data_IF_203486192384
#
_entry.id   IF_203486192384
#
_cell.length_a   1.000
_cell.length_b   1.000
_cell.length_c   1.000
_cell.angle_alpha   90.00
_cell.angle_beta   90.00
_cell.angle_gamma   90.00
#
_symmetry.space_group_name_H-M   'P 1'
#
loop_
_entity.id
_entity.type
_entity.pdbx_description
1 polymer ?
#
# COMPACT_ATOMS: atom_id res chain seq x y z
N UNK A 1 66.20 54.32 -20.67
CA UNK A 1 65.33 53.90 -19.69
C UNK A 1 63.99 54.31 -19.03
N UNK A 2 62.94 53.42 -18.79
CA UNK A 2 62.10 53.42 -18.04
C UNK A 2 60.86 52.60 -18.57
N UNK A 3 61.46 51.19 -18.02
CA UNK A 3 60.31 50.14 -18.21
C UNK A 3 58.75 50.04 -17.54
N UNK A 4 57.53 49.97 -18.11
CA UNK A 4 56.23 50.02 -17.58
C UNK A 4 56.06 48.80 -17.46
N UNK A 5 56.16 47.97 -16.57
CA UNK A 5 55.55 46.59 -16.25
C UNK A 5 54.25 46.69 -16.19
N UNK A 6 53.80 46.57 -17.04
CA UNK A 6 52.01 46.24 -17.20
C UNK A 6 51.34 45.19 -15.98
N UNK A 7 51.18 45.40 -15.27
CA UNK A 7 50.53 44.20 -13.99
C UNK A 7 49.43 43.82 -14.46
N UNK A 8 49.04 42.65 -15.18
CA UNK A 8 48.05 41.99 -15.55
C UNK A 8 47.20 40.87 -14.53
N UNK A 9 46.55 41.97 -13.49
CA UNK A 9 45.70 41.09 -12.69
C UNK A 9 45.00 40.29 -13.16
N UNK A 10 45.32 39.02 -13.33
CA UNK A 10 44.05 37.33 -13.72
C UNK A 10 43.27 37.25 -12.54
N UNK A 11 42.48 37.79 -12.70
CA UNK A 11 40.89 37.57 -11.58
C UNK A 11 40.61 36.03 -11.89
N UNK A 12 41.03 35.41 -10.86
CA UNK A 12 40.69 34.17 -10.65
C UNK A 12 39.18 33.67 -10.29
N UNK A 13 38.46 33.68 -10.72
CA UNK A 13 37.32 33.18 -10.36
C UNK A 13 36.93 31.95 -10.19
N UNK A 14 37.71 31.70 -8.59
CA UNK A 14 37.24 30.13 -8.30
C UNK A 14 35.87 30.09 -7.60
N UNK A 15 34.94 29.41 -9.50
CA UNK A 15 33.74 28.87 -8.57
C UNK A 15 33.44 27.69 -8.10
N UNK A 16 33.49 27.97 -6.75
CA UNK A 16 32.97 27.00 -5.67
C UNK A 16 31.85 26.19 -6.20
N UNK A 17 31.94 25.11 -6.95
CA UNK A 17 31.04 24.46 -7.48
C UNK A 17 30.50 23.56 -6.25
N UNK A 18 29.22 24.33 -5.22
CA UNK A 18 28.79 23.34 -4.44
C UNK A 18 28.25 21.88 -5.18
N UNK A 19 28.87 20.85 -5.41
CA UNK A 19 28.03 19.49 -5.76
C UNK A 19 26.95 19.61 -4.69
N UNK A 20 25.80 19.94 -5.20
CA UNK A 20 24.48 19.54 -4.74
C UNK A 20 24.09 18.10 -4.57
N UNK A 21 24.27 17.29 -3.91
CA UNK A 21 24.22 16.26 -3.67
C UNK A 21 22.66 15.38 -4.05
N UNK A 22 21.94 15.58 -4.93
CA UNK A 22 21.00 15.17 -4.73
C UNK A 22 20.48 13.26 -4.40
N UNK A 23 19.89 13.39 -3.16
CA UNK A 23 19.88 12.40 -2.67
C UNK A 23 18.30 11.60 -3.26
N UNK A 24 18.98 10.21 -3.11
CA UNK A 24 17.86 9.20 -3.83
C UNK A 24 17.18 8.26 -3.28
N UNK A 25 15.76 8.36 -2.41
CA UNK A 25 14.86 7.95 -1.10
C UNK A 25 14.23 6.79 -1.72
N UNK A 26 14.62 5.87 -1.03
CA UNK A 26 13.57 4.44 -1.58
C UNK A 26 12.57 4.34 -0.96
N UNK A 27 11.45 3.88 -1.52
CA UNK A 27 9.78 3.60 -1.03
C UNK A 27 9.17 2.85 -1.64
N UNK A 28 8.19 2.39 -0.80
CA UNK A 28 6.79 1.82 -1.27
C UNK A 28 5.76 2.30 -1.46
N UNK A 29 5.22 2.51 -2.87
CA UNK A 29 3.82 2.54 -2.82
C UNK A 29 2.87 1.86 -1.71
N UNK A 30 1.96 2.82 -1.18
CA UNK A 30 0.70 2.00 0.13
C UNK A 30 -0.16 2.48 -0.39
N UNK A 31 -0.79 3.35 -1.26
CA UNK A 31 -2.12 3.87 -1.51
C UNK A 31 -2.13 4.41 -2.84
N UNK A 32 -2.98 4.40 -3.62
CA UNK A 32 -3.80 5.02 -5.42
C UNK A 32 -4.84 5.04 -4.99
N UNK A 33 -4.61 6.58 -5.39
CA UNK A 33 -6.53 7.02 -5.82
C UNK A 33 -6.35 8.16 -6.71
N UNK A 34 -6.82 7.89 -7.76
CA UNK A 34 -7.34 8.49 -8.92
C UNK A 34 -5.71 8.77 -9.70
N UNK A 35 -4.59 7.67 -9.71
CA UNK A 35 -3.79 8.12 -10.04
C UNK A 35 -2.65 8.81 -9.00
N UNK A 36 -3.47 9.87 -7.91
CA UNK A 36 -2.37 10.13 -6.63
C UNK A 36 -2.18 9.09 -6.28
N UNK A 37 -0.77 9.12 -5.45
CA UNK A 37 -0.21 8.12 -4.89
C UNK A 37 0.38 8.42 -3.67
N UNK A 38 -0.17 7.59 -2.50
CA UNK A 38 0.89 7.53 -1.30
C UNK A 38 1.96 6.17 -1.02
N UNK A 39 3.11 7.22 -0.24
CA UNK A 39 4.33 6.27 -0.84
C UNK A 39 4.98 6.26 1.13
N UNK A 40 5.14 4.99 1.41
CA UNK A 40 6.20 4.93 2.81
C UNK A 40 7.62 5.26 2.41
N UNK A 41 8.04 5.93 2.53
CA UNK A 41 9.68 6.16 2.40
C UNK A 41 10.28 5.68 3.30
N UNK A 42 11.47 4.86 2.91
CA UNK A 42 12.41 3.99 3.74
C UNK A 42 13.65 5.01 4.77
N UNK A 43 14.47 4.71 5.50
CA UNK A 43 15.43 5.11 5.96
C UNK A 43 15.24 6.48 6.76
N UNK A 44 16.08 7.18 7.47
CA UNK A 44 15.99 8.23 8.26
C UNK A 44 15.90 9.89 7.86
N UNK A 45 15.53 9.71 5.98
CA UNK A 45 15.43 10.81 5.42
C UNK A 45 14.05 10.86 4.68
N UNK A 46 13.40 12.17 4.91
CA UNK A 46 12.16 12.34 4.21
C UNK A 46 11.92 13.38 3.08
N UNK A 47 11.54 13.06 1.98
CA UNK A 47 11.61 14.63 1.06
C UNK A 47 10.79 15.64 1.51
N UNK A 48 10.89 16.40 0.21
CA UNK A 48 10.38 17.82 0.86
C UNK A 48 8.86 17.74 -0.45
N UNK A 49 8.24 18.84 -0.50
CA UNK A 49 7.21 19.24 -1.18
C UNK A 49 7.99 19.76 -2.47
N UNK A 50 7.12 18.94 -3.78
CA UNK A 50 7.85 19.43 -4.72
C UNK A 50 9.30 18.69 -5.24
N UNK A 51 9.29 17.48 -4.95
CA UNK A 51 10.28 16.22 -5.20
C UNK A 51 9.88 15.74 -6.00
N UNK A 52 10.55 14.75 -6.68
CA UNK A 52 10.08 14.40 -7.97
C UNK A 52 9.90 12.89 -7.49
N UNK A 53 9.03 11.82 -7.71
CA UNK A 53 8.76 10.62 -7.50
C UNK A 53 8.96 10.12 -9.01
N UNK A 54 9.45 8.96 -8.57
CA UNK A 54 9.47 7.92 -10.07
C UNK A 54 8.56 6.47 -9.54
N UNK A 55 8.28 5.83 -10.02
CA UNK A 55 7.29 4.50 -10.00
C UNK A 55 7.92 3.28 -10.75
N UNK A 56 8.27 2.62 -10.05
CA UNK A 56 8.75 0.92 -11.07
C UNK A 56 8.02 -0.40 -10.78
N UNK A 57 7.49 -0.81 -11.86
CA UNK A 57 6.88 -2.26 -12.07
C UNK A 57 8.12 -3.34 -12.55
N UNK A 58 7.94 -4.38 -11.58
CA UNK A 58 9.32 -5.10 -11.46
C UNK A 58 8.25 -6.35 -12.82
N UNK A 59 9.39 -6.78 -13.36
CA UNK A 59 9.22 -8.06 -14.35
C UNK A 59 9.40 -9.44 -13.49
N UNK A 60 9.14 -10.48 -13.85
CA UNK A 60 9.37 -11.90 -13.47
C UNK A 60 11.29 -11.60 -13.70
N UNK A 61 11.61 -11.54 -14.34
CA UNK A 61 13.04 -11.89 -14.32
C UNK A 61 13.61 -11.04 -13.65
N UNK A 62 13.32 -9.89 -12.94
CA UNK A 62 13.64 -8.84 -11.64
C UNK A 62 14.22 -7.74 -12.39
N UNK A 63 13.70 -7.06 -14.12
CA UNK A 63 14.27 -6.10 -14.40
C UNK A 63 12.94 -4.88 -13.66
N UNK A 64 13.52 -3.58 -13.68
CA UNK A 64 12.34 -2.43 -13.47
C UNK A 64 12.08 -1.54 -14.35
N UNK A 65 10.78 -1.66 -14.57
CA UNK A 65 10.21 -0.50 -15.80
C UNK A 65 9.45 0.66 -15.13
N UNK A 66 10.34 2.19 -15.22
CA UNK A 66 9.13 3.21 -15.22
C UNK A 66 7.88 3.11 -15.58
N UNK A 67 6.77 3.56 -14.90
CA UNK A 67 6.09 3.33 -15.20
C UNK A 67 4.89 5.12 -15.35
N UNK A 68 6.29 6.34 -14.25
CA UNK A 68 5.49 7.70 -14.63
C UNK A 68 6.21 8.57 -13.58
N UNK A 69 6.41 9.57 -13.21
CA UNK A 69 6.51 10.39 -12.48
C UNK A 69 5.39 11.09 -11.93
N UNK A 70 5.09 11.65 -10.67
CA UNK A 70 4.58 12.39 -9.68
C UNK A 70 5.55 12.96 -9.42
N UNK A 71 4.49 14.11 -8.23
CA UNK A 71 5.50 15.12 -7.76
C UNK A 71 4.77 15.36 -6.33
N UNK A 72 5.72 15.19 -4.96
CA UNK A 72 5.26 15.00 -3.80
C UNK A 72 4.78 16.74 -3.62
N UNK A 73 3.34 16.27 -3.16
CA UNK A 73 2.20 17.44 -2.46
C UNK A 73 2.26 17.32 -0.87
N UNK A 74 2.58 16.75 -0.24
CA UNK A 74 2.52 16.60 1.53
C UNK A 74 3.47 15.39 2.16
N UNK A 75 4.11 15.97 2.84
CA UNK A 75 5.11 15.11 3.39
C UNK A 75 4.66 14.82 5.13
N UNK A 76 4.44 14.10 5.64
CA UNK A 76 3.60 13.65 7.21
C UNK A 76 4.67 12.60 7.82
N UNK A 77 6.02 12.60 8.75
CA UNK A 77 6.35 11.81 9.28
C UNK A 77 7.34 10.96 7.77
N UNK A 78 7.29 9.52 7.74
CA UNK A 78 8.34 8.77 6.36
C UNK A 78 6.69 8.69 5.94
N UNK A 79 6.02 9.35 5.82
CA UNK A 79 4.78 9.11 4.27
C UNK A 79 4.64 10.72 3.22
N UNK A 80 4.73 9.85 2.45
CA UNK A 80 4.71 11.13 1.23
C UNK A 80 3.35 10.99 0.52
N UNK A 81 2.80 12.21 -0.19
CA UNK A 81 1.52 11.70 -1.08
C UNK A 81 2.10 12.39 -2.24
N UNK A 82 1.56 12.18 -3.22
CA UNK A 82 2.27 12.33 -4.80
C UNK A 82 1.07 12.51 -5.58
N UNK A 83 1.19 13.82 -6.53
CA UNK A 83 0.28 13.57 -7.14
C UNK A 83 0.84 13.73 -8.92
N UNK A 84 0.30 12.92 -10.11
CA UNK A 84 0.52 12.78 -11.00
C UNK A 84 0.91 13.75 -11.85
N UNK A 85 2.28 13.54 -12.58
CA UNK A 85 2.89 14.84 -13.76
C UNK A 85 2.79 14.00 -14.50
N UNK A 86 3.52 12.84 -15.15
CA UNK A 86 3.46 12.38 -16.16
C UNK A 86 2.97 10.70 -15.68
N UNK A 87 2.39 9.79 -16.53
CA UNK A 87 2.07 8.34 -16.38
C UNK A 87 1.94 7.72 -17.51
N UNK A 88 2.75 6.75 -17.75
CA UNK A 88 2.86 5.36 -18.74
C UNK A 88 1.87 3.93 -18.31
N UNK A 89 1.63 3.94 -17.27
CA UNK A 89 0.99 3.06 -16.50
C UNK A 89 0.11 3.63 -15.19
N UNK A 90 -0.55 2.59 -14.79
CA UNK A 90 -1.60 2.92 -13.62
C UNK A 90 -1.01 2.08 -11.92
N UNK A 91 -0.46 2.85 -11.22
CA UNK A 91 0.06 2.85 -10.54
C UNK A 91 -0.51 1.63 -9.54
N UNK A 92 -0.18 0.77 -8.73
CA UNK A 92 -0.79 -0.66 -7.76
C UNK A 92 0.36 -0.26 -6.54
N UNK A 93 -0.78 -0.92 -5.49
CA UNK A 93 0.49 -0.50 -4.29
C UNK A 93 0.99 -1.62 -4.22
N UNK A 94 2.26 -1.46 -3.45
CA UNK A 94 3.68 -2.38 -3.35
C UNK A 94 4.71 -2.50 -4.12
N UNK A 95 3.98 -1.21 -5.29
CA UNK A 95 5.31 -0.97 -5.80
C UNK A 95 6.33 0.00 -5.46
N UNK A 96 7.83 -0.37 -5.98
CA UNK A 96 9.11 0.11 -5.65
C UNK A 96 9.02 1.88 -6.22
N UNK A 97 9.22 2.64 -5.24
CA UNK A 97 9.40 3.99 -5.82
C UNK A 97 10.67 4.80 -5.69
N UNK A 98 11.21 5.53 -6.16
CA UNK A 98 12.01 6.59 -5.96
C UNK A 98 11.85 7.84 -6.19
N UNK A 99 12.84 8.44 -5.19
CA UNK A 99 12.13 9.74 -4.68
C UNK A 99 13.64 10.64 -4.94
N UNK A 100 13.58 11.58 -6.42
CA UNK A 100 14.90 12.91 -6.47
C UNK A 100 14.85 13.68 -5.39
N UNK A 101 15.26 14.22 -4.28
CA UNK A 101 15.68 15.14 -3.84
C UNK A 101 16.78 15.85 -3.37
N UNK A 102 16.62 16.94 -3.94
CA UNK A 102 17.63 17.72 -3.64
C UNK A 102 18.13 18.42 -2.65
N UNK A 103 16.88 18.10 -0.98
CA UNK A 103 17.17 18.98 0.23
C UNK A 103 16.47 17.73 1.04
N UNK A 104 16.92 16.50 1.66
CA UNK A 104 16.01 15.36 1.68
C UNK A 104 16.44 15.97 3.41
N UNK A 105 15.42 16.01 4.33
CA UNK A 105 15.39 16.60 5.65
C UNK A 105 15.29 15.13 6.56
N UNK A 106 15.87 15.61 7.85
CA UNK A 106 16.12 14.42 8.54
C UNK A 106 14.16 14.16 9.26
N UNK A 107 13.93 13.00 9.84
CA UNK A 107 13.08 12.52 9.66
C UNK A 107 12.46 12.55 11.30
N UNK A 108 12.23 14.07 11.34
CA UNK A 108 11.58 14.35 13.16
C UNK A 108 10.15 13.67 13.77
N UNK A 109 11.32 12.66 14.56
CA UNK A 109 10.71 12.10 15.68
C UNK A 109 9.39 12.79 16.22
N UNK A 110 8.25 12.59 16.15
CA UNK A 110 7.25 13.36 17.06
C UNK A 110 8.07 12.62 18.62
N UNK A 111 7.98 13.98 19.25
CA UNK A 111 8.34 14.20 20.71
C UNK A 111 8.40 12.50 21.68
N UNK A 112 9.64 12.82 21.96
CA UNK A 112 10.39 11.99 23.14
C UNK A 112 9.74 12.60 24.58
N UNK A 113 8.76 11.96 25.23
CA UNK A 113 9.37 11.66 26.61
C UNK A 113 9.05 10.52 27.19
N UNK A 114 10.21 10.32 27.98
CA UNK A 114 10.37 8.90 28.54
C UNK A 114 9.51 8.23 29.57
N UNK A 115 9.15 7.21 29.52
CA UNK A 115 10.32 6.07 30.82
C UNK A 115 10.42 5.04 30.05
N UNK A 116 11.29 4.12 30.04
CA UNK A 116 11.90 2.96 30.45
C UNK A 116 11.42 1.72 30.49
N UNK A 117 11.17 0.62 30.13
CA UNK A 117 11.09 -0.57 30.54
C UNK A 117 11.67 -1.51 29.46
N UNK A 118 12.59 -2.31 29.39
CA UNK A 118 13.37 -3.32 28.66
C UNK A 118 12.42 -4.38 28.13
N UNK A 119 12.64 -4.87 26.50
CA UNK A 119 12.64 -5.87 25.90
C UNK A 119 13.31 -6.20 24.80
N UNK A 120 13.94 -7.47 24.77
CA UNK A 120 14.79 -8.00 23.97
C UNK A 120 14.54 -8.27 22.96
N UNK A 121 15.57 -7.94 21.85
CA UNK A 121 15.83 -7.86 20.78
C UNK A 121 15.47 -9.32 20.08
N UNK A 122 14.58 -9.34 19.30
CA UNK A 122 13.90 -10.90 18.36
C UNK A 122 13.87 -10.13 16.81
N UNK A 123 14.67 -10.28 16.03
CA UNK A 123 14.68 -11.25 14.75
C UNK A 123 13.34 -10.44 13.86
N UNK A 124 13.61 -9.96 12.91
CA UNK A 124 13.17 -10.17 11.28
C UNK A 124 12.01 -10.38 10.63
N UNK A 125 11.65 -8.79 9.88
CA UNK A 125 10.50 -8.87 8.92
C UNK A 125 9.53 -9.05 9.44
N UNK A 126 9.17 -6.90 10.03
CA UNK A 126 7.82 -6.67 9.91
C UNK A 126 7.73 -5.60 8.52
N UNK A 127 6.69 -6.15 8.14
CA UNK A 127 5.71 -5.50 7.27
C UNK A 127 5.20 -4.89 8.20
N UNK A 128 5.10 -3.29 8.43
CA UNK A 128 4.34 -2.67 8.81
C UNK A 128 2.88 -2.80 8.66
N UNK A 129 2.15 -3.77 9.46
CA UNK A 129 0.68 -4.39 9.00
C UNK A 129 -0.51 -3.29 9.50
N UNK A 130 -0.42 -2.16 9.73
CA UNK A 130 -1.07 -1.45 10.63
C UNK A 130 -2.25 -0.80 9.34
N UNK A 131 -1.50 -0.51 8.63
CA UNK A 131 -2.45 1.08 7.40
C UNK A 131 -2.57 -0.09 6.46
N UNK A 132 -1.94 -1.58 6.26
CA UNK A 132 -2.32 -2.36 5.14
C UNK A 132 -4.11 -2.88 5.75
N UNK A 133 -4.04 -3.40 6.64
CA UNK A 133 -5.25 -4.06 7.27
C UNK A 133 -6.30 -2.71 7.51
N UNK A 134 -5.73 -1.90 7.87
CA UNK A 134 -7.06 -0.78 7.95
C UNK A 134 -7.73 -1.01 6.47
N UNK A 135 -7.30 -0.63 5.44
CA UNK A 135 -7.63 -0.33 4.04
C UNK A 135 -8.02 -1.43 3.62
N UNK A 136 -7.49 -2.87 3.99
CA UNK A 136 -8.46 -4.26 3.60
C UNK A 136 -9.93 -3.83 4.21
N UNK A 137 -9.93 -3.57 5.87
CA UNK A 137 -11.26 -3.34 6.38
C UNK A 137 -12.20 -2.84 5.55
N UNK A 138 -11.76 -1.56 5.10
CA UNK A 138 -12.66 -0.90 4.11
C UNK A 138 -12.75 -0.99 3.65
N UNK A 139 -11.97 -1.80 2.80
CA UNK A 139 -12.44 -2.58 1.47
C UNK A 139 -13.47 -3.42 1.47
N UNK A 140 -13.42 -4.52 2.21
CA UNK A 140 -13.97 -5.59 2.67
C UNK A 140 -16.10 -4.65 3.06
N UNK A 141 -16.12 -3.89 3.82
CA UNK A 141 -17.07 -2.73 4.09
C UNK A 141 -17.60 -2.06 3.03
N UNK A 142 -16.92 -1.83 1.81
CA UNK A 142 -17.13 -0.77 1.13
C UNK A 142 -18.40 -1.24 0.62
N UNK A 143 -19.23 -0.23 -0.03
CA UNK A 143 -20.73 -0.26 -0.88
C UNK A 143 -20.32 -0.82 -1.96
N UNK A 144 -18.97 -0.12 -2.38
CA UNK A 144 -18.84 -1.08 -3.88
C UNK A 144 -18.56 -2.27 -4.13
N UNK A 145 -19.23 -2.90 -5.05
CA UNK A 145 -19.03 -4.61 -5.06
C UNK A 145 -17.85 -4.86 -5.63
N UNK A 146 -16.78 -4.07 -6.36
CA UNK A 146 -15.60 -3.94 -6.87
C UNK A 146 -14.64 -3.94 -6.00
N UNK A 147 -14.55 -2.96 -5.14
CA UNK A 147 -13.69 -2.55 -4.12
C UNK A 147 -13.84 -3.93 -3.15
N UNK A 148 -14.97 -4.33 -2.44
CA UNK A 148 -15.31 -5.26 -1.60
C UNK A 148 -14.30 -6.51 -2.60
N UNK A 149 -15.01 -7.02 -2.99
CA UNK A 149 -14.09 -7.85 -4.26
C UNK A 149 -12.62 -8.08 -4.13
N UNK A 150 -12.14 -6.96 -4.50
CA UNK A 150 -10.45 -6.48 -4.74
C UNK A 150 -10.17 -7.08 -3.02
N UNK A 151 -10.62 -6.01 -1.72
CA UNK A 151 -10.03 -6.17 -0.47
C UNK A 151 -10.58 -7.72 -0.36
N UNK A 152 -11.39 -8.28 -0.35
CA UNK A 152 -11.32 -9.93 -0.19
C UNK A 152 -10.76 -11.41 -0.72
N UNK A 153 -9.70 -10.44 -1.92
CA UNK A 153 -8.98 -11.48 -2.73
C UNK A 153 -7.87 -10.95 -2.06
N UNK A 154 -7.49 -10.05 -1.91
CA UNK A 154 -6.11 -9.60 -0.69
C UNK A 154 -6.29 -10.40 0.32
N UNK A 155 -7.43 -10.32 0.98
CA UNK A 155 -7.50 -10.28 2.06
C UNK A 155 -7.26 -11.96 2.38
N UNK A 156 -7.88 -13.04 2.01
CA UNK A 156 -7.78 -14.49 1.58
C UNK A 156 -6.39 -14.52 1.29
N UNK A 157 -5.65 -14.30 0.35
CA UNK A 157 -4.41 -14.25 0.27
C UNK A 157 -3.53 -14.04 1.44
N UNK A 158 -3.69 -12.75 2.05
CA UNK A 158 -2.52 -12.25 2.50
C UNK A 158 -2.94 -12.24 4.27
N UNK A 159 -4.03 -12.74 4.90
CA UNK A 159 -4.85 -13.01 6.14
C UNK A 159 -4.90 -14.40 5.89
N UNK A 160 -4.42 -15.26 5.53
CA UNK A 160 -5.12 -16.45 4.75
C UNK A 160 -5.32 -17.03 6.68
N UNK A 161 -6.48 -17.58 7.35
CA UNK A 161 -7.00 -17.90 8.71
C UNK A 161 -6.95 -17.31 9.90
N UNK A 162 -6.94 -15.66 9.72
CA UNK A 162 -6.81 -14.74 10.64
C UNK A 162 -8.34 -14.29 10.40
N UNK A 163 -8.83 -14.86 12.56
CA UNK A 163 -9.80 -14.28 12.60
C UNK A 163 -11.06 -13.08 12.75
N UNK A 164 -9.89 -11.85 12.50
CA UNK A 164 -10.39 -10.95 12.52
C UNK A 164 -11.20 -10.61 11.06
N UNK A 165 -10.38 -11.08 10.02
CA UNK A 165 -11.01 -10.40 8.83
C UNK A 165 -12.15 -11.85 8.84
N UNK A 166 -12.21 -12.97 9.07
CA UNK A 166 -13.14 -13.85 9.07
C UNK A 166 -14.78 -13.27 9.82
N UNK A 167 -13.94 -12.37 11.06
CA UNK A 167 -15.34 -12.10 11.57
C UNK A 167 -16.12 -10.88 11.12
N UNK A 168 -14.78 -10.08 10.22
CA UNK A 168 -15.70 -8.79 9.33
C UNK A 168 -16.44 -9.59 7.67
N UNK A 169 -15.56 -10.73 7.60
CA UNK A 169 -16.14 -11.21 6.09
C UNK A 169 -17.64 -11.65 6.51
N UNK A 170 -17.74 -12.57 7.82
CA UNK A 170 -18.75 -13.07 8.06
C UNK A 170 -19.78 -11.71 8.17
N UNK A 171 -19.73 -10.84 8.87
CA UNK A 171 -20.91 -9.49 9.21
C UNK A 171 -20.86 -9.06 7.63
N UNK A 172 -20.15 -8.76 6.93
CA UNK A 172 -20.67 -8.29 5.72
C UNK A 172 -21.16 -9.20 4.58
N UNK A 173 -20.88 -10.97 4.86
CA UNK A 173 -21.88 -11.69 3.89
C UNK A 173 -22.91 -12.48 4.23
N UNK A 174 -23.68 -11.69 6.12
CA UNK A 174 -24.71 -11.35 6.77
C UNK A 174 -25.57 -10.86 5.35
N UNK A 175 -24.62 -9.29 5.31
CA UNK A 175 -25.44 -8.03 4.90
C UNK A 175 -26.00 -8.33 3.65
N UNK A 176 -25.17 -9.30 2.91
CA UNK A 176 -25.12 -8.88 0.95
C UNK A 176 -25.58 -10.47 0.56
N UNK A 177 -25.63 -11.66 1.66
CA UNK A 177 -25.88 -12.92 0.65
C UNK A 177 -27.14 -13.00 0.06
N UNK A 178 -27.98 -12.16 0.77
CA UNK A 178 -29.44 -12.56 0.01
C UNK A 178 -30.01 -11.04 -1.19
N UNK A 179 -29.32 -10.20 -1.52
CA UNK A 179 -29.47 -9.29 -2.27
C UNK A 179 -28.83 -9.08 -3.45
N UNK A 180 -29.02 -8.28 -4.26
CA UNK A 180 -28.09 -7.72 -5.42
C UNK A 180 -27.78 -9.16 -6.30
N UNK A 181 -28.34 -10.42 -6.47
CA UNK A 181 -27.89 -11.56 -7.18
C UNK A 181 -27.66 -11.19 -8.82
N UNK A 182 -28.28 -10.14 -9.62
CA UNK A 182 -28.10 -10.06 -10.65
C UNK A 182 -26.72 -8.83 -11.02
N UNK A 183 -26.56 -9.10 -9.93
CA UNK A 183 -24.98 -7.76 -9.96
C UNK A 183 -23.93 -8.97 -9.90
N UNK A 184 -23.10 -9.01 -11.12
CA UNK A 184 -22.13 -10.06 -11.05
C UNK A 184 -20.62 -9.81 -9.86
N UNK A 185 -20.19 -8.50 -9.83
CA UNK A 185 -19.42 -7.97 -8.76
C UNK A 185 -20.06 -8.43 -7.50
N UNK A 186 -20.93 -7.92 -7.28
CA UNK A 186 -21.16 -8.09 -5.75
C UNK A 186 -21.44 -9.41 -5.06
N UNK A 187 -22.17 -10.62 -6.52
CA UNK A 187 -22.08 -12.20 -6.31
C UNK A 187 -20.41 -12.64 -5.97
N UNK A 188 -20.01 -11.95 -7.00
CA UNK A 188 -18.09 -12.31 -6.61
C UNK A 188 -17.91 -11.41 -5.46
N UNK A 189 -17.92 -10.81 -5.08
CA UNK A 189 -17.66 -10.10 -3.61
C UNK A 189 -18.07 -11.40 -2.54
N UNK A 190 -19.49 -11.90 -2.53
CA UNK A 190 -19.89 -12.80 -1.85
C UNK A 190 -19.23 -13.64 -1.43
N UNK A 191 -19.06 -14.31 -2.86
CA UNK A 191 -18.24 -15.91 -3.22
C UNK A 191 -16.97 -15.82 -2.88
N UNK A 192 -16.08 -14.75 -2.50
CA UNK A 192 -14.98 -14.41 -1.99
C UNK A 192 -14.88 -14.46 -0.69
N UNK A 193 -16.29 -13.55 0.02
CA UNK A 193 -16.13 -13.75 1.88
C UNK A 193 -16.46 -15.25 2.36
N UNK A 194 -16.90 -15.87 1.26
CA UNK A 194 -17.51 -17.30 1.74
C UNK A 194 -15.46 -18.05 1.77
N UNK A 195 -14.75 -17.70 1.21
CA UNK A 195 -13.46 -18.59 1.05
C UNK A 195 -13.14 -17.75 2.20
N UNK A 196 -12.93 -16.45 2.98
CA UNK A 196 -12.03 -15.99 3.53
C UNK A 196 -12.36 -17.08 4.93
N UNK A 197 -14.21 -16.90 5.42
CA UNK A 197 -14.69 -18.05 5.84
C UNK A 197 -14.03 -19.52 6.46
N UNK A 198 -14.05 -20.06 5.20
CA UNK A 198 -13.42 -21.57 4.67
C UNK A 198 -12.46 -21.30 5.10
N UNK A 199 -11.45 -20.49 5.00
CA UNK A 199 -9.61 -20.20 5.14
C UNK A 199 -9.72 -20.61 6.54
N UNK A 200 -10.58 -19.78 7.16
CA UNK A 200 -10.09 -19.10 8.96
C UNK A 200 -10.26 -20.54 9.38
N UNK A 201 -10.45 -21.77 8.74
CA UNK A 201 -10.39 -23.24 9.88
C UNK A 201 -10.90 -23.16 11.26
N UNK A 202 -11.93 -22.07 11.34
CA UNK A 202 -12.96 -22.02 12.45
C UNK A 202 -14.21 -22.59 12.14
N UNK A 203 -14.63 -23.47 12.88
CA UNK A 203 -16.05 -24.37 12.89
C UNK A 203 -17.01 -23.45 13.05
N UNK A 204 -16.32 -22.62 14.23
CA UNK A 204 -18.16 -21.80 14.60
C UNK A 204 -18.98 -20.81 13.51
N UNK A 205 -18.24 -20.88 12.09
CA UNK A 205 -18.61 -20.53 10.63
C UNK A 205 -19.29 -21.61 10.23
N UNK A 206 -19.58 -22.82 10.07
CA UNK A 206 -19.73 -23.76 9.74
C UNK A 206 -21.83 -23.54 9.58
N UNK A 207 -22.18 -23.44 10.60
CA UNK A 207 -23.31 -23.28 10.76
C UNK A 207 -24.31 -22.16 9.81
N UNK A 208 -23.22 -20.76 9.76
CA UNK A 208 -23.52 -19.45 8.82
C UNK A 208 -23.25 -20.16 8.11
N UNK A 209 -22.35 -20.62 7.12
CA UNK A 209 -22.32 -20.81 5.74
C UNK A 209 -23.35 -22.09 5.05
N UNK A 210 -23.82 -22.56 6.24
CA UNK A 210 -25.47 -23.81 5.73
C UNK A 210 -26.13 -22.96 5.89
N UNK A 211 -26.51 -21.61 6.70
CA UNK A 211 -27.78 -20.92 6.27
C UNK A 211 -27.01 -20.31 5.14
N UNK A 212 -26.05 -19.50 4.51
CA UNK A 212 -25.68 -19.13 3.08
C UNK A 212 -26.73 -19.60 2.31
N UNK A 213 -25.73 -20.86 1.99
CA UNK A 213 -25.81 -22.15 0.78
C UNK A 213 -27.62 -22.12 0.71
N UNK A 214 -28.20 -22.66 1.74
CA UNK A 214 -29.47 -22.62 1.86
C UNK A 214 -31.17 -21.52 1.25
N UNK A 215 -30.24 -19.96 1.85
CA UNK A 215 -31.14 -19.06 1.31
C UNK A 215 -30.67 -17.86 0.01
N UNK A 216 -29.64 -18.38 -0.06
CA UNK A 216 -29.26 -17.58 -1.43
C UNK A 216 -29.83 -17.70 -2.43
N UNK A 217 -30.33 -17.00 -3.25
CA UNK A 217 -30.82 -17.19 -4.67
C UNK A 217 -29.79 -16.93 -6.07
N UNK A 218 -28.36 -16.96 -5.52
CA UNK A 218 -27.33 -17.32 -6.18
C UNK A 218 -26.62 -18.23 -6.39
N UNK A 219 -26.70 -18.86 -7.69
CA UNK A 219 -25.94 -20.53 -7.72
C UNK A 219 -24.21 -20.30 -7.43
N UNK A 220 -23.80 -18.76 -7.88
CA UNK A 220 -22.68 -18.59 -7.35
C UNK A 220 -21.95 -18.61 -5.91
N UNK A 221 -23.18 -18.08 -5.20
CA UNK A 221 -23.35 -17.87 -3.66
C UNK A 221 -23.10 -19.34 -3.18
N UNK A 222 -24.23 -19.76 -3.57
CA UNK A 222 -24.63 -21.24 -2.78
C UNK A 222 -23.09 -21.88 -2.87
N UNK A 223 -22.84 -22.50 -4.15
CA UNK A 223 -21.90 -23.31 -4.53
C UNK A 223 -20.58 -22.96 -3.82
N UNK A 224 -19.94 -21.55 -3.13
CA UNK A 224 -18.76 -20.97 -2.60
C UNK A 224 -19.37 -21.64 -1.51
N UNK A 225 -20.46 -21.31 -0.79
CA UNK A 225 -20.65 -21.36 0.78
C UNK A 225 -20.86 -22.89 1.27
N UNK A 226 -21.41 -23.76 0.06
CA UNK A 226 -21.55 -25.39 0.32
C UNK A 226 -20.06 -25.38 0.37
N UNK A 227 -19.18 -25.58 -0.95
CA UNK A 227 -17.78 -25.40 -0.50
C UNK A 227 -16.80 -25.50 0.66
N UNK A 228 -16.72 -24.07 1.04
CA UNK A 228 -16.28 -24.32 2.08
C UNK A 228 -17.28 -24.75 3.03
N UNK A 229 -18.34 -24.84 3.43
CA UNK A 229 -18.50 -25.72 4.75
C UNK A 229 -18.40 -26.75 5.07
N UNK A 230 -17.97 -27.67 3.60
CA UNK A 230 -17.34 -29.02 3.78
C UNK A 230 -15.81 -29.23 4.15
N UNK A 231 -15.71 -27.69 3.89
CA UNK A 231 -13.90 -28.04 4.95
C UNK A 231 -14.11 -27.85 6.33
N UNK A 232 -15.06 -26.93 6.61
CA UNK A 232 -15.09 -26.81 8.38
C UNK A 232 -15.72 -28.09 8.50
N UNK A 233 -14.95 -29.02 9.23
CA UNK A 233 -14.96 -30.16 9.93
C UNK A 233 -15.41 -29.98 11.18
#
# INVERSE_FOLDING_TARGET
>A
MKSLKCLIIFFLFFTISTAVTAAQLSGTVTNVSNLDVTIKVDGGLVPVKGDTLEIFFTLPDGESLSIGTWVITQVTGNIAQASVKENTGNPVTGQRAVISSENPSAMSVPGKKEDVASASFSTGSVYDQSGGIEQIISQLRSSNPIQKRDGAKIAYRIFYGDASIAAIAAEELEKGYMINHRDRHHVDAMAWLCNILGASNNKEYRPFLKKVYKNTKSDKINDYAKKNYKLLK
#
